data_IF_352722501383
#
_entry.id   IF_352722501383
#
_cell.length_a   1.000
_cell.length_b   1.000
_cell.length_c   1.000
_cell.angle_alpha   90.00
_cell.angle_beta   90.00
_cell.angle_gamma   90.00
#
_symmetry.space_group_name_H-M   'P 1'
#
loop_
_entity.id
_entity.type
_entity.pdbx_description
1 polymer ?
#
# COMPACT_ATOMS: atom_id res chain seq x y z
N UNK A 1 23.70 37.25 21.09
CA UNK A 1 22.98 38.14 20.19
C UNK A 1 21.61 38.11 20.82
N UNK A 2 21.17 39.24 21.04
CA UNK A 2 19.48 39.40 21.30
C UNK A 2 19.13 39.11 19.55
N UNK A 3 17.58 38.47 19.12
CA UNK A 3 17.37 38.41 18.10
C UNK A 3 16.44 40.10 18.14
N UNK A 4 16.68 40.54 17.29
CA UNK A 4 15.94 41.71 16.59
C UNK A 4 14.57 42.01 16.14
N UNK A 5 13.35 41.24 17.36
CA UNK A 5 12.41 41.22 16.87
C UNK A 5 11.64 42.61 15.47
N UNK A 6 11.53 43.92 15.89
CA UNK A 6 11.35 44.59 14.85
C UNK A 6 11.78 44.17 13.21
N UNK A 7 13.05 43.83 13.28
CA UNK A 7 13.22 43.38 12.06
C UNK A 7 12.50 42.16 11.37
N UNK A 8 12.52 41.25 12.45
CA UNK A 8 11.63 40.19 12.50
C UNK A 8 9.81 40.28 11.91
N UNK A 9 9.47 41.08 12.81
CA UNK A 9 8.14 41.72 12.70
C UNK A 9 7.84 42.06 11.45
N UNK A 10 8.38 43.43 10.92
CA UNK A 10 8.58 43.73 9.38
C UNK A 10 8.92 43.18 8.14
N UNK A 11 9.88 41.62 8.74
CA UNK A 11 9.67 40.42 7.61
C UNK A 11 8.84 39.88 7.55
N UNK A 12 8.10 39.77 8.48
CA UNK A 12 6.53 39.05 8.49
C UNK A 12 5.41 39.96 7.65
N UNK A 13 5.38 41.40 8.02
CA UNK A 13 4.80 42.11 7.48
C UNK A 13 4.86 42.37 5.61
N UNK A 14 5.80 42.14 5.31
CA UNK A 14 6.07 42.68 3.82
C UNK A 14 6.79 41.62 3.01
N UNK A 15 7.05 40.62 3.57
CA UNK A 15 7.30 39.34 2.89
C UNK A 15 6.06 38.67 2.40
N UNK A 16 6.02 38.39 1.05
CA UNK A 16 4.81 37.10 1.01
C UNK A 16 5.10 35.68 1.10
N UNK A 17 6.07 35.37 1.30
CA UNK A 17 6.64 33.72 2.34
C UNK A 17 7.95 34.17 2.71
N UNK A 18 7.86 32.85 3.79
CA UNK A 18 8.85 33.08 4.64
C UNK A 18 10.31 32.30 3.93
N UNK A 19 11.27 32.43 3.90
CA UNK A 19 12.51 31.98 3.83
C UNK A 19 12.92 30.95 4.30
N UNK A 20 12.31 29.72 3.04
CA UNK A 20 12.75 28.21 3.41
C UNK A 20 14.37 27.60 3.13
N UNK A 21 14.24 27.29 4.21
CA UNK A 21 15.78 27.25 3.63
C UNK A 21 15.77 25.53 3.26
N UNK A 22 16.85 24.61 2.32
CA UNK A 22 16.80 23.33 2.15
C UNK A 22 17.66 22.47 3.51
N UNK A 23 18.34 23.54 4.35
CA UNK A 23 18.30 22.51 5.93
C UNK A 23 16.95 22.46 6.34
N UNK A 24 15.96 23.47 6.43
CA UNK A 24 14.62 22.89 6.97
C UNK A 24 14.03 22.00 6.08
N UNK A 25 13.66 21.63 4.78
CA UNK A 25 13.85 20.81 3.76
C UNK A 25 14.04 19.43 3.99
N UNK A 26 14.80 19.29 4.80
CA UNK A 26 15.93 18.13 4.70
C UNK A 26 15.38 17.67 6.30
N UNK A 27 15.87 18.06 6.99
CA UNK A 27 15.05 17.71 8.02
C UNK A 27 13.79 17.64 8.40
N UNK A 28 12.82 18.32 7.63
CA UNK A 28 10.93 17.38 7.75
C UNK A 28 11.25 16.07 6.61
N UNK A 29 11.95 16.09 5.78
CA UNK A 29 11.94 14.95 4.88
C UNK A 29 13.13 13.71 5.58
N UNK A 30 13.49 13.80 6.67
CA UNK A 30 14.23 12.29 6.93
C UNK A 30 13.27 11.53 7.35
N UNK A 31 12.19 11.07 8.02
CA UNK A 31 11.62 9.93 8.14
C UNK A 31 11.12 9.53 6.44
N UNK A 32 11.22 10.33 5.50
CA UNK A 32 10.75 9.38 4.58
C UNK A 32 11.84 9.31 3.84
N UNK A 33 12.75 10.09 4.09
CA UNK A 33 14.45 9.62 3.00
C UNK A 33 14.91 8.29 4.16
N UNK A 34 14.07 8.19 5.09
CA UNK A 34 15.13 7.17 5.32
C UNK A 34 14.17 6.02 5.14
N UNK A 35 12.61 5.97 4.74
CA UNK A 35 12.19 4.77 4.41
C UNK A 35 12.06 4.05 2.82
N UNK A 36 12.57 5.44 1.96
CA UNK A 36 13.01 5.48 0.88
C UNK A 36 14.28 5.24 0.33
N UNK A 37 15.29 5.21 1.46
CA UNK A 37 16.78 4.55 1.31
C UNK A 37 16.92 3.55 1.48
N UNK A 38 16.09 2.63 1.75
CA UNK A 38 15.85 1.21 1.73
C UNK A 38 15.01 0.72 0.78
N UNK A 39 15.86 -0.04 -0.66
CA UNK A 39 14.70 -0.04 -1.62
C UNK A 39 13.95 -1.54 -0.99
N UNK A 40 12.60 -1.27 -1.13
CA UNK A 40 11.81 -2.60 -1.67
C UNK A 40 11.99 -3.38 -2.72
N UNK A 41 11.24 -4.59 -2.78
CA UNK A 41 11.01 -5.47 -4.01
C UNK A 41 10.37 -4.34 -5.05
N UNK A 42 11.10 -4.19 -6.49
CA UNK A 42 10.35 -3.05 -6.76
C UNK A 42 9.41 -3.29 -7.68
N UNK A 43 8.40 -4.22 -7.31
CA UNK A 43 7.02 -4.34 -8.07
C UNK A 43 6.25 -3.12 -8.47
N UNK A 44 6.31 -2.54 -7.62
CA UNK A 44 5.64 -1.14 -8.42
C UNK A 44 6.09 -0.46 -9.79
N UNK A 45 7.29 -0.54 -9.61
CA UNK A 45 8.37 0.15 -10.98
C UNK A 45 8.14 -0.95 -12.56
N UNK A 46 7.92 -2.13 -11.73
CA UNK A 46 7.77 -3.29 -12.64
C UNK A 46 6.39 -2.99 -13.69
N UNK A 47 5.54 -2.86 -12.49
CA UNK A 47 4.14 -2.64 -13.04
C UNK A 47 4.06 -1.94 -13.59
N UNK A 48 4.46 -0.78 -13.62
CA UNK A 48 4.23 1.06 -14.30
C UNK A 48 5.39 0.50 -15.38
N UNK A 49 5.88 -0.01 -15.83
CA UNK A 49 6.57 -0.61 -16.93
C UNK A 49 6.21 -1.59 -17.71
N UNK A 50 5.63 -2.58 -17.74
CA UNK A 50 4.47 -3.52 -17.73
C UNK A 50 3.19 -2.52 -18.13
N UNK A 51 2.50 -1.88 -17.95
CA UNK A 51 1.21 -1.17 -18.43
C UNK A 51 1.86 -0.55 -18.88
N UNK A 52 3.24 0.00 -19.28
CA UNK A 52 3.47 1.39 -20.16
C UNK A 52 3.56 0.94 -21.62
N UNK A 53 3.53 -0.86 -21.46
CA UNK A 53 3.96 -1.32 -22.83
C UNK A 53 2.44 -1.26 -23.64
N UNK A 54 1.33 -1.14 -22.90
CA UNK A 54 0.25 -0.98 -23.46
C UNK A 54 -0.34 0.89 -23.75
N UNK A 55 0.19 1.88 -23.00
CA UNK A 55 -0.25 2.67 -22.81
C UNK A 55 0.40 3.93 -22.99
N UNK A 56 1.83 3.54 -23.31
CA UNK A 56 3.20 4.43 -24.36
C UNK A 56 3.05 5.95 -23.50
N UNK A 57 2.94 6.16 -22.51
CA UNK A 57 2.98 7.31 -21.60
C UNK A 57 4.27 7.80 -21.94
N UNK A 58 4.16 9.38 -22.13
CA UNK A 58 5.59 10.17 -22.57
C UNK A 58 6.67 10.48 -21.47
N UNK A 59 7.52 10.12 -21.53
CA UNK A 59 8.82 9.73 -20.58
C UNK A 59 8.28 10.88 -19.38
N UNK A 60 8.64 12.43 -20.25
CA UNK A 60 8.08 13.23 -19.08
C UNK A 60 6.87 13.26 -18.13
N UNK A 61 6.19 12.76 -18.61
CA UNK A 61 4.51 12.37 -18.05
C UNK A 61 5.25 10.90 -16.99
N UNK A 62 5.11 10.30 -17.64
CA UNK A 62 5.70 9.15 -16.87
C UNK A 62 6.19 8.81 -15.74
N UNK A 63 7.97 10.27 -15.84
CA UNK A 63 8.63 9.99 -14.54
C UNK A 63 7.67 11.02 -13.07
N UNK A 64 6.89 12.20 -13.76
CA UNK A 64 6.43 12.68 -12.79
C UNK A 64 5.07 11.76 -11.97
N UNK A 65 4.72 10.87 -12.51
CA UNK A 65 3.49 9.93 -12.14
C UNK A 65 4.40 9.10 -11.42
N UNK A 66 5.67 8.46 -11.39
CA UNK A 66 6.52 7.85 -10.72
C UNK A 66 6.24 8.26 -9.39
N UNK A 67 7.36 9.77 -9.10
CA UNK A 67 7.54 10.50 -7.95
C UNK A 67 6.24 10.82 -7.33
N UNK A 68 4.87 10.98 -8.29
CA UNK A 68 3.64 10.70 -7.18
C UNK A 68 3.62 9.74 -6.85
N UNK A 69 3.20 8.38 -7.12
CA UNK A 69 3.15 7.30 -6.90
C UNK A 69 3.99 6.92 -5.67
N UNK A 70 5.12 7.36 -6.15
CA UNK A 70 6.43 7.24 -4.78
C UNK A 70 6.24 7.68 -3.52
N UNK A 71 5.73 8.76 -3.56
CA UNK A 71 5.19 9.77 -2.50
C UNK A 71 4.51 9.61 -2.09
N UNK A 72 2.78 9.43 -2.60
CA UNK A 72 1.80 8.76 -1.50
C UNK A 72 2.19 7.18 -0.68
N UNK A 73 2.99 6.42 -1.52
CA UNK A 73 2.95 5.16 -1.40
C UNK A 73 3.97 4.81 0.01
N UNK A 74 5.23 5.67 -0.05
CA UNK A 74 5.78 6.12 1.14
C UNK A 74 5.21 6.45 2.39
N UNK A 75 4.61 7.89 1.84
CA UNK A 75 3.72 8.02 3.14
C UNK A 75 2.95 7.65 3.94
N UNK A 76 2.11 6.68 2.84
CA UNK A 76 0.93 5.61 2.93
C UNK A 76 1.89 4.92 4.25
N UNK A 77 2.58 4.54 3.57
CA UNK A 77 3.37 2.92 4.56
C UNK A 77 4.40 4.22 5.63
N UNK A 78 4.69 5.07 6.39
CA UNK A 78 5.26 5.67 7.60
C UNK A 78 4.07 5.73 7.99
N UNK A 79 2.47 6.42 7.59
CA UNK A 79 1.26 6.53 8.64
C UNK A 79 0.43 4.71 9.12
N UNK A 80 0.71 3.61 7.88
CA UNK A 80 0.32 2.45 8.32
C UNK A 80 1.31 1.95 9.33
N UNK A 81 2.74 2.05 9.37
CA UNK A 81 3.64 1.74 10.26
C UNK A 81 3.33 2.36 11.54
N UNK A 82 2.81 3.67 12.17
CA UNK A 82 2.36 3.76 13.35
C UNK A 82 1.41 3.62 13.92
N UNK A 83 0.05 3.08 12.84
CA UNK A 83 -1.27 2.60 13.36
C UNK A 83 -0.95 1.32 13.89
N UNK A 84 -0.52 0.62 13.22
CA UNK A 84 0.05 -0.48 13.27
C UNK A 84 1.32 -1.17 14.26
N UNK A 85 1.68 0.16 15.07
CA UNK A 85 2.86 -0.18 16.03
C UNK A 85 4.00 -1.16 15.15
N UNK A 86 4.17 -0.79 13.75
CA UNK A 86 5.07 -2.10 13.33
C UNK A 86 6.83 -1.89 13.81
N UNK A 87 7.33 -2.65 13.98
CA UNK A 87 8.97 -3.07 14.61
C UNK A 87 9.71 -2.85 13.40
N UNK A 88 9.45 -3.33 12.28
CA UNK A 88 10.50 -3.35 11.11
C UNK A 88 9.69 -3.03 9.95
N UNK A 89 10.49 -2.74 8.79
CA UNK A 89 10.30 -2.24 7.79
C UNK A 89 11.06 -2.37 7.03
N UNK A 90 11.15 -4.28 6.04
CA UNK A 90 12.81 -3.98 4.96
C UNK A 90 13.82 -4.42 5.87
N UNK A 91 13.28 -5.20 6.89
CA UNK A 91 14.66 -5.59 7.81
C UNK A 91 15.65 -4.22 8.32
N UNK A 92 14.81 -3.01 8.49
CA UNK A 92 15.05 -1.80 9.02
C UNK A 92 14.13 -1.25 10.09
N UNK A 93 14.74 -0.46 11.41
CA UNK A 93 13.27 -0.35 12.25
C UNK A 93 12.68 1.11 11.17
N UNK A 94 11.26 0.96 11.65
CA UNK A 94 10.45 1.65 11.38
C UNK A 94 10.78 2.87 11.79
N UNK A 95 10.39 4.27 10.84
CA UNK A 95 10.55 5.84 11.12
C UNK A 95 10.26 6.14 11.99
N UNK A 96 8.88 6.12 12.63
CA UNK A 96 8.40 6.24 13.87
C UNK A 96 9.12 6.11 15.26
N UNK A 97 10.00 4.79 14.96
CA UNK A 97 10.64 4.17 16.08
C UNK A 97 12.07 4.99 16.24
N UNK A 98 12.54 5.68 15.31
CA UNK A 98 13.86 6.90 14.98
C UNK A 98 13.67 7.84 15.04
N UNK A 99 12.48 8.55 14.49
CA UNK A 99 12.55 10.02 14.89
C UNK A 99 10.86 10.33 15.60
N UNK A 100 10.31 9.30 16.15
CA UNK A 100 9.55 9.64 17.11
C UNK A 100 7.90 9.60 15.97
N UNK A 101 7.08 9.19 16.56
CA UNK A 101 5.85 9.53 16.22
C UNK A 101 5.28 10.70 15.59
N UNK A 102 5.38 11.55 16.26
CA UNK A 102 4.92 13.23 15.61
C UNK A 102 5.80 14.11 14.55
N UNK A 103 6.81 13.63 14.78
CA UNK A 103 7.45 14.34 13.15
C UNK A 103 7.47 13.31 12.18
N UNK A 104 6.87 11.96 12.46
CA UNK A 104 6.87 10.88 11.15
C UNK A 104 5.29 11.16 10.60
N UNK A 105 4.83 11.57 11.17
CA UNK A 105 2.92 12.08 11.16
C UNK A 105 3.42 13.13 10.27
N UNK A 106 3.78 14.21 10.40
CA UNK A 106 4.36 15.15 9.85
C UNK A 106 5.02 15.54 8.76
N UNK A 107 5.97 14.72 8.57
CA UNK A 107 6.64 14.23 7.68
C UNK A 107 6.06 13.61 6.18
N UNK A 108 4.94 12.79 6.61
CA UNK A 108 4.02 11.64 6.10
C UNK A 108 3.28 12.86 5.00
N UNK A 109 2.35 13.23 5.62
CA UNK A 109 1.35 14.16 5.40
C UNK A 109 2.01 15.66 4.90
N UNK A 110 2.86 16.00 5.07
CA UNK A 110 3.57 16.77 4.11
C UNK A 110 4.27 16.24 2.80
N UNK A 111 4.58 15.15 2.81
CA UNK A 111 4.82 14.33 1.91
C UNK A 111 3.59 14.24 1.05
N UNK A 112 2.53 14.07 1.08
CA UNK A 112 1.31 13.69 0.72
C UNK A 112 0.84 14.94 -0.10
N UNK A 113 0.92 15.94 0.46
CA UNK A 113 0.67 17.16 -0.30
C UNK A 113 1.85 17.88 -1.09
N UNK A 114 2.88 17.35 -0.96
CA UNK A 114 4.03 17.29 -2.32
C UNK A 114 3.88 16.71 -3.40
N UNK A 115 2.59 15.55 -3.15
CA UNK A 115 2.41 14.64 -3.86
C UNK A 115 1.34 15.61 -5.25
N UNK A 116 0.59 15.79 -4.29
CA UNK A 116 -0.36 16.80 -4.90
C UNK A 116 0.18 18.27 -5.23
N UNK A 117 1.53 18.78 -5.11
CA UNK A 117 1.85 19.97 -5.53
C UNK A 117 2.46 19.48 -6.88
N UNK A 118 3.33 18.17 -7.03
CA UNK A 118 3.12 18.00 -8.18
C UNK A 118 2.39 16.94 -9.60
N UNK A 119 1.24 16.69 -8.57
CA UNK A 119 -0.34 16.05 -9.56
C UNK A 119 -0.79 17.71 -10.06
N UNK A 120 -0.96 19.13 -9.69
CA UNK A 120 -0.86 19.89 -10.19
C UNK A 120 -0.47 20.43 -11.53
N UNK A 121 0.96 19.97 -11.35
CA UNK A 121 2.07 20.04 -12.53
C UNK A 121 2.28 18.82 -13.15
N UNK A 122 1.24 18.18 -13.07
CA UNK A 122 1.19 16.76 -13.94
C UNK A 122 -0.20 17.49 -15.49
N UNK A 123 -1.18 18.46 -14.38
CA UNK A 123 -2.26 18.49 -15.02
C UNK A 123 -1.93 19.69 -15.67
N UNK A 124 -1.41 20.77 -15.36
CA UNK A 124 -1.32 21.68 -16.45
C UNK A 124 -0.60 21.74 -17.17
N UNK A 125 0.48 21.06 -17.37
CA UNK A 125 0.89 20.20 -18.82
C UNK A 125 0.24 19.81 -19.37
N UNK A 126 -0.79 19.25 -19.55
CA UNK A 126 -1.61 18.24 -20.42
C UNK A 126 -3.41 18.50 -20.83
N UNK A 127 -3.52 19.50 -19.95
CA UNK A 127 -4.36 20.73 -20.97
C UNK A 127 -5.06 20.23 -22.29
N UNK A 128 -4.28 20.23 -22.93
CA UNK A 128 -4.76 19.38 -24.30
C UNK A 128 -5.11 17.94 -24.29
N UNK A 129 -4.80 17.64 -23.79
CA UNK A 129 -4.36 15.57 -24.06
C UNK A 129 -5.04 14.83 -23.12
N UNK A 130 -5.94 15.31 -22.55
CA UNK A 130 -6.46 14.99 -21.18
C UNK A 130 -8.27 13.72 -21.89
N UNK A 131 -7.70 12.61 -21.92
CA UNK A 131 -8.46 11.15 -22.37
C UNK A 131 -10.05 11.14 -21.32
N UNK A 132 -9.88 12.12 -20.33
CA UNK A 132 -11.06 11.52 -19.24
C UNK A 132 -11.42 13.27 -19.09
N UNK A 133 -12.96 12.74 -18.39
CA UNK A 133 -13.62 14.03 -17.98
C UNK A 133 -13.62 14.43 -16.71
N UNK A 134 -12.70 13.80 -16.11
CA UNK A 134 -12.69 14.08 -14.46
C UNK A 134 -11.11 15.05 -14.68
N UNK A 135 -10.53 15.91 -13.62
CA UNK A 135 -9.48 16.45 -13.45
C UNK A 135 -8.56 15.08 -13.07
N UNK A 136 -7.10 14.72 -13.04
CA UNK A 136 -6.38 14.56 -12.54
C UNK A 136 -6.54 14.08 -10.72
N UNK A 137 -6.56 15.72 -10.16
CA UNK A 137 -6.82 15.86 -8.71
C UNK A 137 -8.07 15.22 -8.58
N UNK A 138 -9.09 15.20 -9.49
CA UNK A 138 -10.23 14.49 -8.65
C UNK A 138 -10.40 13.11 -8.39
N UNK A 139 -9.50 12.54 -9.77
CA UNK A 139 -9.03 11.00 -9.60
C UNK A 139 -8.47 10.39 -8.88
N UNK A 140 -7.06 11.20 -7.96
CA UNK A 140 -6.25 10.82 -7.26
C UNK A 140 -6.77 11.00 -6.01
N UNK A 141 -7.96 12.29 -5.55
CA UNK A 141 -8.18 12.17 -4.72
C UNK A 141 -9.64 11.57 -4.49
N UNK A 142 -10.56 11.20 -5.34
CA UNK A 142 -11.37 9.69 -4.95
C UNK A 142 -10.69 8.58 -4.89
N UNK A 143 -9.60 8.32 -5.14
CA UNK A 143 -8.82 6.97 -4.80
C UNK A 143 -7.87 7.19 -3.48
N UNK A 144 -7.87 8.55 -3.00
CA UNK A 144 -7.13 8.59 -1.46
C UNK A 144 -8.04 8.21 -0.38
N UNK A 145 -9.26 8.74 -0.83
CA UNK A 145 -10.65 8.47 -0.11
C UNK A 145 -10.72 7.03 0.02
N UNK A 146 -10.71 6.23 -1.26
CA UNK A 146 -10.90 4.95 -1.12
C UNK A 146 -10.06 3.86 -0.43
N UNK A 147 -8.56 4.56 -0.38
CA UNK A 147 -7.45 4.11 0.32
C UNK A 147 -7.78 4.07 2.25
N UNK A 148 -7.86 5.38 2.43
CA UNK A 148 -7.95 5.96 3.58
C UNK A 148 -9.79 5.14 4.37
N UNK A 149 -10.64 5.37 3.14
CA UNK A 149 -11.87 4.23 3.70
C UNK A 149 -11.63 2.78 4.28
N UNK A 150 -10.44 1.90 3.20
CA UNK A 150 -10.38 0.31 3.40
C UNK A 150 -9.62 0.70 4.80
N UNK A 151 -8.64 1.69 4.67
CA UNK A 151 -7.84 1.37 5.83
C UNK A 151 -8.77 1.62 7.44
N UNK A 152 -9.18 2.77 7.06
CA UNK A 152 -10.51 3.10 8.43
C UNK A 152 -11.06 1.84 9.31
N UNK A 153 -11.49 0.76 7.99
CA UNK A 153 -12.32 -0.14 8.10
C UNK A 153 -11.11 -1.57 8.76
N UNK A 154 -10.50 -1.75 8.24
CA UNK A 154 -9.10 -2.80 8.81
C UNK A 154 -9.34 -2.36 10.22
N UNK A 155 -8.91 -1.29 10.56
CA UNK A 155 -8.62 -0.47 11.59
C UNK A 155 -9.64 -0.63 12.68
N UNK A 156 -11.04 -0.48 12.23
CA UNK A 156 -12.48 -0.54 13.15
C UNK A 156 -12.11 -2.07 13.38
N UNK A 157 -12.32 -2.59 12.62
CA UNK A 157 -11.71 -4.41 12.75
C UNK A 157 -11.06 -4.96 13.71
N UNK A 158 -9.89 -4.53 13.57
CA UNK A 158 -9.12 -4.92 13.82
C UNK A 158 -9.04 -4.19 16.11
N UNK A 159 -9.67 -3.37 15.59
CA UNK A 159 -9.96 -2.22 17.49
C UNK A 159 -10.61 -2.68 18.15
N UNK A 160 -12.32 -3.20 17.52
CA UNK A 160 -12.99 -3.60 17.87
C UNK A 160 -13.55 -4.92 18.03
N UNK A 161 -12.26 -5.57 17.80
CA UNK A 161 -12.45 -7.28 17.45
C UNK A 161 -13.79 -7.97 16.76
N UNK A 162 -13.98 -7.25 15.51
CA UNK A 162 -15.37 -7.47 14.60
C UNK A 162 -14.39 -8.02 13.30
N UNK A 163 -14.97 -9.34 13.84
CA UNK A 163 -13.83 -10.00 12.31
C UNK A 163 -15.11 -9.92 11.06
N UNK A 164 -14.48 -9.55 9.51
CA UNK A 164 -15.44 -9.44 8.84
C UNK A 164 -15.89 -10.50 7.95
N UNK A 165 -16.60 -11.01 7.76
CA UNK A 165 -17.03 -11.15 6.02
C UNK A 165 -15.74 -11.60 5.02
N UNK A 166 -15.86 -12.26 4.38
CA UNK A 166 -14.63 -12.70 3.40
C UNK A 166 -15.26 -11.60 1.96
N UNK A 167 -16.32 -11.49 1.85
CA UNK A 167 -16.58 -10.19 1.02
C UNK A 167 -16.40 -8.64 1.48
N UNK A 168 -16.86 -8.75 2.96
CA UNK A 168 -16.23 -7.42 3.24
C UNK A 168 -14.99 -7.43 3.77
N UNK A 169 -13.96 -8.25 3.69
CA UNK A 169 -12.45 -8.38 3.65
C UNK A 169 -11.91 -8.00 1.88
N UNK A 170 -12.42 -8.67 1.18
CA UNK A 170 -12.02 -8.32 -0.33
C UNK A 170 -12.21 -6.90 -0.60
N UNK A 171 -13.43 -6.15 -0.14
CA UNK A 171 -13.59 -5.13 -0.57
C UNK A 171 -13.36 -3.87 0.08
N UNK A 172 -12.62 -3.97 1.22
CA UNK A 172 -11.75 -3.51 1.99
C UNK A 172 -10.48 -3.18 1.61
N UNK A 173 -9.68 -4.86 1.01
CA UNK A 173 -8.29 -4.65 0.45
C UNK A 173 -8.45 -4.18 -0.88
N UNK A 174 -9.56 -3.85 -1.80
CA UNK A 174 -9.66 -3.53 -3.07
C UNK A 174 -9.98 -1.88 -2.77
N UNK A 175 -10.11 -1.59 -1.91
CA UNK A 175 -10.31 -0.09 -1.44
C UNK A 175 -8.66 0.77 -0.84
N UNK A 176 -8.31 -0.68 0.06
CA UNK A 176 -7.06 0.15 0.61
C UNK A 176 -5.82 -0.45 -0.05
N UNK A 177 -5.06 -1.34 -0.89
CA UNK A 177 -4.49 -1.70 -1.34
C UNK A 177 -4.48 -1.26 -3.25
N UNK A 178 -5.83 -1.90 -3.42
CA UNK A 178 -6.01 -1.45 -5.16
C UNK A 178 -6.07 0.24 -4.94
N UNK A 179 -6.45 1.00 -4.37
CA UNK A 179 -6.33 2.87 -4.23
C UNK A 179 -5.05 3.19 -4.90
N UNK A 180 -3.97 2.26 -4.65
CA UNK A 180 -2.46 2.97 -4.62
C UNK A 180 -2.05 2.59 -6.35
N UNK A 181 -2.52 1.16 -6.35
CA UNK A 181 -2.03 0.70 -7.97
C UNK A 181 -3.05 1.09 -9.06
N UNK A 182 -4.10 1.59 -8.29
CA UNK A 182 -5.39 2.21 -9.37
C UNK A 182 -4.91 3.92 -9.22
N UNK A 183 -3.93 4.55 -8.64
CA UNK A 183 -4.05 5.87 -8.90
C UNK A 183 -2.91 6.13 -9.94
N UNK A 184 -1.95 5.06 -9.85
CA UNK A 184 -0.92 4.76 -11.12
C UNK A 184 -1.06 4.66 -12.47
N UNK A 185 -2.48 3.69 -11.97
CA UNK A 185 -2.53 3.17 -13.69
C UNK A 185 -3.69 4.18 -14.26
N UNK A 186 -4.47 4.65 -13.36
CA UNK A 186 -5.73 5.94 -14.26
C UNK A 186 -4.88 7.17 -14.44
N UNK A 187 -4.05 6.95 -13.78
CA UNK A 187 -2.70 8.71 -14.21
C UNK A 187 -2.29 8.07 -15.62
N UNK A 188 -1.76 6.92 -15.73
CA UNK A 188 -0.84 6.59 -17.01
C UNK A 188 -2.17 6.32 -17.89
N UNK A 189 -3.07 6.08 -17.79
CA UNK A 189 -4.14 5.99 -19.12
C UNK A 189 -4.68 7.14 -18.93
N UNK A 190 -4.53 8.18 -18.31
CA UNK A 190 -5.23 9.41 -18.81
C UNK A 190 -4.17 10.60 -19.47
N UNK A 191 -2.84 9.85 -19.51
CA UNK A 191 -1.69 10.68 -20.35
C UNK A 191 -1.12 9.30 -21.09
N UNK A 192 -1.58 8.07 -21.19
CA UNK A 192 -1.28 7.56 -22.72
C UNK A 192 -1.37 7.86 -23.98
N UNK A 193 -0.96 6.90 -24.82
CA UNK A 193 -0.98 7.43 -26.58
C UNK A 193 -1.52 6.67 -27.17
N UNK A 194 -1.22 5.57 -26.60
CA UNK A 194 -2.31 4.20 -26.75
C UNK A 194 -3.25 3.70 -26.15
N UNK A 195 -4.36 2.62 -26.74
CA UNK A 195 -5.00 2.22 -25.78
C UNK A 195 -5.91 3.09 -25.05
N UNK A 196 -6.19 4.41 -25.36
CA UNK A 196 -6.84 5.33 -24.71
C UNK A 196 -8.23 4.99 -24.28
N UNK A 197 -8.70 3.64 -24.86
CA UNK A 197 -10.18 3.62 -24.61
C UNK A 197 -10.45 2.30 -24.08
N UNK A 198 -9.20 1.67 -23.45
CA UNK A 198 -8.99 0.33 -22.75
C UNK A 198 -9.04 0.81 -21.45
N UNK A 199 -10.15 0.32 -20.41
CA UNK A 199 -10.33 -0.01 -19.11
C UNK A 199 -9.22 -0.86 -18.41
N UNK A 200 -7.87 -0.63 -17.67
CA UNK A 200 -7.61 -1.35 -17.05
C UNK A 200 -7.94 -1.60 -15.85
N UNK A 201 -8.85 -0.85 -15.00
CA UNK A 201 -9.10 -0.82 -13.47
C UNK A 201 -9.79 -2.35 -13.19
N UNK A 202 -10.45 -3.45 -13.91
CA UNK A 202 -10.81 -4.54 -13.34
C UNK A 202 -9.77 -5.16 -13.05
N UNK A 203 -8.42 -5.05 -14.22
CA UNK A 203 -7.31 -5.94 -14.05
C UNK A 203 -6.66 -5.28 -12.75
N UNK A 204 -6.39 -4.48 -12.87
CA UNK A 204 -5.36 -3.92 -11.61
C UNK A 204 -6.29 -4.36 -10.13
N UNK A 205 -7.63 -4.09 -10.08
CA UNK A 205 -8.40 -4.66 -8.71
C UNK A 205 -8.31 -6.30 -8.97
N UNK A 206 -7.95 -7.56 -9.33
CA UNK A 206 -7.65 -8.36 -9.50
C UNK A 206 -6.09 -8.71 -8.88
N UNK A 207 -5.33 -7.41 -9.34
CA UNK A 207 -3.67 -8.31 -8.73
C UNK A 207 -3.91 -7.17 -7.19
N UNK A 208 -4.45 -6.23 -7.10
CA UNK A 208 -4.32 -5.78 -6.18
C UNK A 208 -4.84 -6.40 -4.72
N UNK A 209 -6.01 -7.24 -5.26
CA UNK A 209 -6.50 -8.53 -3.98
C UNK A 209 -6.00 -9.71 -3.93
N UNK A 210 -5.15 -10.05 -5.25
CA UNK A 210 -3.98 -11.28 -5.28
C UNK A 210 -3.07 -10.58 -4.52
N UNK A 211 -2.01 -9.50 -4.45
CA UNK A 211 -1.07 -9.36 -3.78
C UNK A 211 -1.28 -9.29 -2.22
N UNK A 212 -2.55 -8.95 -1.85
CA UNK A 212 -2.94 -8.51 -0.47
C UNK A 212 -2.91 -9.48 0.13
N UNK A 213 -3.82 -10.61 -0.68
CA UNK A 213 -3.99 -12.44 0.50
C UNK A 213 -2.73 -12.80 0.24
N UNK A 214 -1.75 -12.66 -0.93
CA UNK A 214 -0.32 -13.26 -0.54
C UNK A 214 0.44 -12.77 0.13
N UNK A 215 0.47 -11.47 0.08
CA UNK A 215 1.20 -10.94 1.39
C UNK A 215 0.88 -11.24 3.50
N UNK A 216 -0.62 -11.07 3.52
CA UNK A 216 -1.34 -11.91 4.30
C UNK A 216 -0.28 -13.25 4.69
N UNK A 217 -1.04 -14.25 3.56
CA UNK A 217 -0.26 -15.90 3.71
C UNK A 217 0.96 -15.36 4.09
N UNK A 218 2.19 -14.55 3.57
CA UNK A 218 3.54 -14.85 3.67
C UNK A 218 3.99 -14.05 5.43
N UNK A 219 2.55 -13.46 5.11
CA UNK A 219 3.68 -12.40 6.82
C UNK A 219 3.48 -13.66 7.84
N UNK A 220 2.21 -14.99 7.26
CA UNK A 220 2.71 -16.06 8.48
C UNK A 220 3.22 -17.04 8.36
N UNK A 221 3.69 -17.32 7.13
CA UNK A 221 4.58 -18.58 6.32
C UNK A 221 5.89 -18.45 6.54
N UNK A 222 6.36 -16.87 5.41
CA UNK A 222 7.68 -16.88 5.77
C UNK A 222 8.64 -16.48 6.43
N UNK A 223 9.33 -16.99 6.20
CA UNK A 223 11.09 -17.14 6.88
C UNK A 223 11.42 -15.81 6.47
N UNK A 224 11.65 -15.12 5.20
CA UNK A 224 12.32 -13.97 4.81
C UNK A 224 11.48 -12.82 4.88
N UNK A 225 9.85 -13.13 5.35
CA UNK A 225 8.88 -12.20 5.75
C UNK A 225 9.38 -12.09 7.42
N UNK A 226 9.50 -13.19 8.40
CA UNK A 226 9.88 -13.05 9.26
C UNK A 226 10.96 -12.10 9.78
N UNK A 227 11.99 -11.90 8.76
CA UNK A 227 13.35 -11.28 8.72
C UNK A 227 13.10 -10.05 8.45
N UNK A 228 11.96 -9.18 7.75
CA UNK A 228 12.20 -8.16 7.26
C UNK A 228 10.80 -7.21 8.06
N UNK A 229 9.71 -7.93 8.67
CA UNK A 229 8.90 -7.37 9.38
C UNK A 229 8.68 -8.04 10.35
N UNK A 230 9.24 -9.06 10.72
CA UNK A 230 8.92 -9.56 12.21
C UNK A 230 8.03 -10.86 12.18
N UNK A 231 8.15 -11.63 13.06
CA UNK A 231 7.77 -13.05 13.06
C UNK A 231 5.86 -13.01 13.09
N UNK A 232 5.54 -13.49 12.11
CA UNK A 232 4.02 -13.21 11.97
C UNK A 232 3.70 -11.97 12.82
N UNK A 233 3.54 -10.74 12.23
CA UNK A 233 3.54 -9.45 12.73
C UNK A 233 1.79 -8.94 12.82
N UNK A 234 0.76 -9.59 11.45
CA UNK A 234 -0.03 -9.81 11.83
C UNK A 234 -1.02 -9.88 13.12
N UNK A 235 -0.18 -10.62 13.81
CA UNK A 235 -1.14 -11.27 14.88
C UNK A 235 -0.87 -10.36 16.22
N UNK A 236 1.00 -9.76 16.25
CA UNK A 236 0.67 -8.95 16.93
C UNK A 236 0.16 -7.75 16.58
N UNK A 237 -0.85 -7.18 15.94
CA UNK A 237 -1.17 -6.26 14.93
C UNK A 237 -2.69 -6.57 15.65
N UNK A 238 -3.02 -7.61 15.26
CA UNK A 238 -4.41 -8.18 16.30
C UNK A 238 -5.26 -8.16 14.91
N UNK A 239 -4.41 -7.95 13.52
CA UNK A 239 -4.97 -8.27 12.24
C UNK A 239 -6.11 -9.74 11.59
N UNK A 240 -7.32 -8.97 11.39
CA UNK A 240 -7.78 -9.76 10.12
C UNK A 240 -7.24 -9.91 9.01
N UNK A 241 -6.16 -10.71 8.63
CA UNK A 241 -5.55 -11.17 7.69
C UNK A 241 -6.38 -12.24 7.10
N UNK A 242 -6.27 -12.57 5.54
CA UNK A 242 -7.27 -13.69 5.07
C UNK A 242 -6.95 -14.83 5.80
N UNK A 243 -6.20 -15.45 5.97
CA UNK A 243 -6.11 -16.98 6.43
C UNK A 243 -6.65 -16.85 7.94
N UNK A 244 -6.51 -15.66 9.08
CA UNK A 244 -7.30 -15.47 9.56
C UNK A 244 -8.58 -15.20 9.76
N UNK A 245 -9.50 -14.79 9.13
CA UNK A 245 -10.79 -14.32 9.16
C UNK A 245 -11.27 -15.88 8.76
N UNK A 246 -10.78 -16.41 7.42
CA UNK A 246 -10.82 -18.24 7.19
C UNK A 246 -11.10 -18.25 8.76
N UNK A 247 -9.76 -18.40 9.47
CA UNK A 247 -9.85 -19.57 10.58
C UNK A 247 -10.85 -19.00 11.37
N UNK A 248 -11.19 -17.71 12.00
CA UNK A 248 -12.01 -17.62 12.79
C UNK A 248 -13.57 -18.33 12.38
N UNK A 249 -14.00 -17.70 11.11
CA UNK A 249 -15.07 -18.20 10.35
C UNK A 249 -15.49 -19.60 10.58
N UNK A 250 -14.93 -20.65 10.05
CA UNK A 250 -14.39 -21.47 9.77
C UNK A 250 -14.78 -22.28 11.29
N UNK A 251 -14.69 -22.13 12.10
CA UNK A 251 -15.32 -22.71 13.14
C UNK A 251 -15.68 -21.53 14.40
N UNK A 252 -16.83 -20.84 14.31
CA UNK A 252 -17.49 -19.80 14.97
C UNK A 252 -17.47 -19.95 16.28
N UNK A 253 -17.61 -21.15 17.24
CA UNK A 253 -17.74 -22.10 18.13
C UNK A 253 -16.60 -22.04 19.29
N UNK A 254 -15.40 -21.71 18.38
CA UNK A 254 -13.90 -21.53 18.86
C UNK A 254 -13.56 -20.01 18.69
N UNK A 255 -13.18 -19.62 20.26
CA UNK A 255 -12.84 -18.28 20.06
C UNK A 255 -10.84 -17.87 20.50
N UNK A 256 -10.28 -19.27 20.02
CA UNK A 256 -8.63 -19.33 20.24
C UNK A 256 -8.02 -17.81 19.38
N UNK A 257 -8.28 -17.64 18.40
CA UNK A 257 -7.67 -16.77 17.29
C UNK A 257 -8.17 -15.26 17.78
N UNK A 258 -9.77 -15.18 18.16
CA UNK A 258 -10.05 -14.29 18.66
C UNK A 258 -9.18 -13.42 19.94
N UNK A 259 -9.05 -14.24 21.03
CA UNK A 259 -8.23 -14.34 22.25
C UNK A 259 -7.34 -13.96 21.61
N UNK A 260 -6.43 -14.42 20.95
CA UNK A 260 -4.84 -14.12 20.84
C UNK A 260 -5.21 -13.00 19.97
N UNK A 261 -5.62 -12.55 19.02
CA UNK A 261 -5.66 -10.98 18.65
C UNK A 261 -5.99 -10.02 19.33
N UNK A 262 -7.07 -10.03 20.31
CA UNK A 262 -6.70 -9.46 21.57
C UNK A 262 -5.72 -8.63 22.29
N UNK A 263 -4.90 -10.20 22.64
CA UNK A 263 -4.10 -9.53 23.59
C UNK A 263 -2.60 -9.03 22.66
N UNK A 264 -2.83 -9.24 21.28
CA UNK A 264 -1.38 -8.51 20.24
C UNK A 264 -0.25 -9.35 20.80
N UNK A 265 0.23 -10.58 20.58
CA UNK A 265 1.27 -11.30 21.24
C UNK A 265 2.53 -10.52 20.60
N UNK A 266 3.49 -10.21 21.23
CA UNK A 266 4.80 -10.03 20.93
C UNK A 266 5.69 -11.76 20.89
N UNK A 267 5.64 -12.05 21.80
CA UNK A 267 6.26 -13.00 21.78
C UNK A 267 5.91 -14.62 20.73
N UNK A 268 6.44 -15.76 20.47
CA UNK A 268 6.76 -16.79 19.61
C UNK A 268 5.40 -17.59 20.11
N UNK A 269 4.96 -17.88 21.02
CA UNK A 269 4.35 -19.24 21.84
C UNK A 269 3.36 -18.69 21.42
N UNK A 270 2.32 -17.71 21.34
CA UNK A 270 0.82 -17.51 21.15
C UNK A 270 1.25 -17.27 19.73
N UNK A 271 1.21 -16.97 18.94
CA UNK A 271 1.45 -16.74 17.24
C UNK A 271 1.83 -18.37 16.52
N UNK A 272 2.49 -18.92 17.07
CA UNK A 272 2.85 -20.33 16.82
C UNK A 272 1.65 -21.52 17.19
N UNK A 273 0.78 -21.33 18.15
CA UNK A 273 -0.51 -21.67 18.53
C UNK A 273 -1.58 -21.37 17.95
N UNK A 274 -1.44 -20.34 17.05
CA UNK A 274 -2.74 -19.78 15.87
C UNK A 274 -2.16 -20.47 14.82
N UNK A 275 -0.92 -20.31 14.42
CA UNK A 275 -0.46 -20.56 12.93
C UNK A 275 -0.68 -21.95 12.94
N UNK A 276 -0.28 -22.71 14.23
CA UNK A 276 -1.00 -24.24 13.93
C UNK A 276 -2.46 -24.88 13.98
N UNK A 277 -2.72 -23.87 14.86
CA UNK A 277 -4.36 -24.15 14.24
C UNK A 277 -5.28 -23.89 12.94
N UNK A 278 -4.41 -22.62 12.35
CA UNK A 278 -4.97 -22.15 11.15
C UNK A 278 -4.52 -23.49 10.30
N UNK A 279 -3.82 -24.39 10.76
CA UNK A 279 -2.69 -25.22 9.25
C UNK A 279 -3.71 -26.00 9.40
N UNK A 280 -3.70 -27.20 10.89
CA UNK A 280 -4.31 -28.08 11.03
C UNK A 280 -5.99 -28.69 11.60
N UNK A 281 -6.30 -27.45 11.81
CA UNK A 281 -7.57 -27.92 11.98
C UNK A 281 -8.75 -26.81 11.38
N UNK A 282 -8.39 -25.77 11.04
CA UNK A 282 -9.46 -25.05 10.04
C UNK A 282 -8.62 -25.13 8.48
N UNK A 283 -7.26 -25.73 8.12
CA UNK A 283 -7.11 -25.70 7.12
C UNK A 283 -6.98 -24.34 6.26
N UNK A 284 -6.59 -23.48 6.93
CA UNK A 284 -7.06 -22.00 6.53
C UNK A 284 -5.78 -21.57 5.35
N UNK A 285 -4.71 -22.56 5.35
CA UNK A 285 -3.43 -21.91 4.54
C UNK A 285 -3.80 -22.61 3.39
N UNK A 286 -4.60 -23.52 3.58
CA UNK A 286 -4.96 -24.59 2.14
C UNK A 286 -5.64 -23.88 1.34
N UNK A 287 -6.37 -23.11 2.33
CA UNK A 287 -7.85 -22.42 1.48
C UNK A 287 -7.55 -21.15 1.25
N UNK A 288 -6.76 -20.30 1.91
CA UNK A 288 -5.80 -18.91 0.95
C UNK A 288 -5.35 -19.12 0.03
N UNK A 289 -4.24 -20.40 -0.16
CA UNK A 289 -4.26 -21.12 -1.67
C UNK A 289 -5.01 -21.61 -2.76
N UNK A 290 -6.03 -22.21 -2.36
CA UNK A 290 -6.90 -22.46 -2.95
C UNK A 290 -7.71 -20.97 -3.89
N UNK A 291 -7.76 -20.06 -3.33
CA UNK A 291 -8.28 -18.58 -3.65
C UNK A 291 -7.38 -17.78 -4.31
N UNK A 292 -6.49 -17.59 -4.00
CA UNK A 292 -4.96 -17.28 -4.44
C UNK A 292 -5.06 -18.07 -6.17
N UNK A 293 -4.88 -18.94 -6.34
CA UNK A 293 -5.60 -19.12 -7.39
C UNK A 293 -6.45 -19.22 -8.46
N UNK A 294 -7.60 -19.25 -8.00
CA UNK A 294 -9.10 -18.36 -8.63
C UNK A 294 -8.63 -17.13 -9.16
N UNK A 295 -7.93 -15.89 -7.85
CA UNK A 295 -7.77 -14.80 -8.40
C UNK A 295 -6.37 -14.72 -9.37
N UNK A 296 -5.33 -15.65 -9.25
CA UNK A 296 -4.35 -16.05 -10.65
C UNK A 296 -4.83 -16.32 -11.39
N UNK A 297 -5.95 -17.21 -11.71
CA UNK A 297 -6.11 -17.73 -13.17
C UNK A 297 -7.47 -15.95 -13.43
N UNK A 298 -7.83 -15.90 -12.90
CA UNK A 298 -8.55 -14.40 -13.13
C UNK A 298 -7.86 -13.64 -13.81
N UNK A 299 -6.89 -13.10 -12.74
CA UNK A 299 -5.38 -12.26 -13.99
C UNK A 299 -5.09 -12.59 -14.91
N UNK A 300 -4.82 -14.21 -15.46
CA UNK A 300 -4.56 -14.71 -16.42
C UNK A 300 -5.44 -14.18 -17.34
N UNK A 301 -6.86 -15.17 -17.36
CA UNK A 301 -7.73 -14.87 -18.23
C UNK A 301 -7.83 -13.01 -18.38
N UNK A 302 -7.74 -12.28 -17.88
CA UNK A 302 -8.03 -11.36 -17.54
C UNK A 302 -6.99 -10.34 -18.93
N UNK A 303 -5.58 -10.65 -18.37
CA UNK A 303 -4.36 -10.39 -19.40
C UNK A 303 -4.61 -10.81 -20.58
N UNK A 304 -5.14 -12.61 -20.82
CA UNK A 304 -5.06 -12.24 -22.51
C UNK A 304 -6.57 -11.74 -22.87
N UNK A 305 -7.74 -11.23 -22.51
CA UNK A 305 -8.64 -10.73 -22.46
C UNK A 305 -7.45 -9.15 -23.60
N UNK A 306 -7.18 -8.97 -22.45
CA UNK A 306 -6.35 -7.92 -23.04
C UNK A 306 -5.09 -7.33 -23.69
N UNK A 307 -4.81 -8.91 -24.65
CA UNK A 307 -3.84 -9.20 -25.56
C UNK A 307 -2.87 -9.54 -25.45
N UNK A 308 -2.77 -9.66 -24.04
CA UNK A 308 -1.01 -10.30 -23.61
C UNK A 308 -0.09 -9.24 -22.87
N UNK A 309 0.70 -9.50 -21.90
CA UNK A 309 1.43 -8.79 -21.42
C UNK A 309 2.57 -9.49 -20.81
N UNK A 310 3.88 -9.28 -21.57
CA UNK A 310 4.93 -10.71 -21.11
C UNK A 310 5.84 -9.63 -19.77
N UNK A 311 5.43 -8.67 -19.33
CA UNK A 311 5.99 -7.99 -18.22
C UNK A 311 5.07 -8.18 -16.87
N UNK A 312 3.88 -8.22 -17.80
CA UNK A 312 3.04 -8.90 -15.85
C UNK A 312 2.93 -10.13 -16.27
N UNK A 313 3.02 -11.02 -16.59
CA UNK A 313 3.01 -12.75 -17.04
C UNK A 313 3.75 -12.48 -15.67
N UNK A 314 5.22 -12.12 -16.42
CA UNK A 314 6.53 -12.57 -15.17
C UNK A 314 6.37 -11.86 -13.92
N UNK A 315 5.54 -10.74 -13.91
CA UNK A 315 5.30 -10.38 -12.39
C UNK A 315 4.59 -11.48 -11.69
N UNK A 316 3.36 -11.86 -12.50
CA UNK A 316 2.50 -12.45 -11.80
C UNK A 316 3.05 -14.16 -11.52
N UNK A 317 4.15 -14.70 -12.52
CA UNK A 317 4.74 -15.45 -11.51
C UNK A 317 6.26 -15.34 -10.99
N UNK A 318 6.52 -14.19 -10.84
CA UNK A 318 7.78 -13.78 -9.57
C UNK A 318 6.64 -13.99 -8.14
N UNK A 319 5.33 -12.95 -8.47
CA UNK A 319 4.05 -13.27 -6.93
C UNK A 319 4.06 -14.84 -6.96
N UNK A 320 3.67 -15.78 -7.94
CA UNK A 320 3.72 -17.06 -7.47
C UNK A 320 4.96 -18.01 -6.96
N UNK A 321 6.31 -17.63 -6.79
CA UNK A 321 7.32 -18.05 -5.88
C UNK A 321 7.41 -17.97 -4.59
N UNK A 322 7.63 -18.99 -4.02
CA UNK A 322 7.78 -19.01 -2.46
C UNK A 322 6.58 -19.61 -2.13
N UNK A 323 5.33 -19.63 -2.61
CA UNK A 323 3.89 -19.63 -2.59
C UNK A 323 4.13 -21.63 -3.34
N UNK A 324 3.55 -22.34 -2.15
CA UNK A 324 3.73 -23.89 -2.93
C UNK A 324 2.38 -23.94 -3.26
N UNK A 325 2.00 -25.46 -3.95
CA UNK A 325 0.87 -25.40 -4.80
C UNK A 325 -0.16 -26.15 -3.85
N UNK A 326 -1.80 -25.23 -4.39
CA UNK A 326 -2.74 -25.80 -3.81
C UNK A 326 -2.76 -27.52 -3.61
N UNK A 327 -2.58 -27.81 -2.79
CA UNK A 327 -2.72 -29.38 -2.65
C UNK A 327 -4.48 -29.98 -2.96
#
# INVERSE_FOLDING_TARGET
MTANYDDIITALTVASSSSWSETNETILLEPYTHITSTPGKEIRTQLTEAFNLWLNVPRDKLQKINRIVTMLHSSSLLIDDIQDDAQLRRGSPVAHKIYGVPQTINSANYVYFLAMNELFQLEAGSIEQHHTDHSLQQLVTDELLNLHRGQGLELYWRDSLVCPTEEEYISMVNNKTGGLFRIGIKLMMACGTTNTDTDYIPLVNLLGVYFQIRDDYMNLQSTEYAHNKGFAEDLTEGKFSFPVVHGVRANPSNRQILNVLQKRPTTPTLKKHVIGYLANSTHSFAYTLSVMDKFRDRVITELQRLGGNPRLDAIVELLSKGIPPSQ
#
